data_IF_696685277906
#
_entry.id   IF_696685277906
#
_cell.length_a   1.000
_cell.length_b   1.000
_cell.length_c   1.000
_cell.angle_alpha   90.00
_cell.angle_beta   90.00
_cell.angle_gamma   90.00
#
_symmetry.space_group_name_H-M   'P 1'
#
loop_
_entity.id
_entity.type
_entity.pdbx_description
1 polymer ?
#
# COMPACT_ATOMS: atom_id res chain seq x y z
N UNK A 1 18.51 3.59 -4.30
CA UNK A 1 17.67 2.92 -3.30
C UNK A 1 18.80 3.17 -2.62
N UNK A 2 18.24 3.07 -0.73
CA UNK A 2 19.29 3.54 0.08
C UNK A 2 19.35 2.22 0.95
N UNK A 3 20.23 1.56 1.14
CA UNK A 3 20.72 0.04 0.87
C UNK A 3 21.05 0.00 2.79
N UNK A 4 21.54 1.35 3.23
CA UNK A 4 21.27 0.98 4.89
C UNK A 4 20.32 1.16 5.95
N UNK A 5 19.35 1.93 4.75
CA UNK A 5 17.89 2.16 5.69
C UNK A 5 17.12 1.22 5.35
N UNK A 6 17.53 0.32 4.30
CA UNK A 6 16.76 -1.48 3.77
C UNK A 6 17.48 -2.48 4.68
N UNK A 7 18.79 -2.15 5.35
CA UNK A 7 19.16 -3.13 6.14
C UNK A 7 18.97 -2.89 7.18
N UNK A 8 19.06 -1.63 8.40
CA UNK A 8 18.46 -1.70 9.25
C UNK A 8 17.21 -1.67 9.34
N UNK A 9 15.77 -1.80 8.41
CA UNK A 9 14.32 -2.39 8.77
C UNK A 9 14.52 -3.25 8.61
N UNK A 10 14.59 -4.13 7.52
CA UNK A 10 14.17 -5.42 7.60
C UNK A 10 15.45 -6.51 7.94
N UNK A 11 16.63 -6.18 7.95
CA UNK A 11 17.77 -7.33 8.94
C UNK A 11 17.87 -6.27 10.18
N UNK A 12 17.01 -5.99 11.12
CA UNK A 12 17.46 -5.44 11.83
C UNK A 12 18.51 -6.26 13.07
N UNK A 13 19.56 -5.68 14.12
CA UNK A 13 20.39 -6.53 14.65
C UNK A 13 21.77 -7.24 13.71
N UNK A 14 21.76 -7.00 12.55
CA UNK A 14 22.68 -7.56 11.65
C UNK A 14 23.94 -7.08 11.75
N UNK A 15 25.57 -6.84 11.53
CA UNK A 15 26.76 -6.59 11.98
C UNK A 15 26.83 -6.34 10.39
N UNK A 16 27.20 -5.28 9.65
CA UNK A 16 27.49 -4.91 8.60
C UNK A 16 28.07 -3.48 8.10
N UNK A 17 29.33 -2.99 7.34
CA UNK A 17 29.33 -1.75 6.93
C UNK A 17 29.51 -2.08 5.68
N UNK A 18 29.19 -0.46 4.99
CA UNK A 18 29.34 0.00 4.02
C UNK A 18 30.88 1.07 3.85
N UNK A 19 31.79 0.52 2.53
CA UNK A 19 32.74 1.18 2.81
C UNK A 19 32.22 2.08 1.42
N UNK A 20 32.78 3.42 1.70
CA UNK A 20 32.46 4.88 1.09
C UNK A 20 31.60 5.65 1.43
N UNK A 21 31.56 6.69 1.12
CA UNK A 21 30.33 7.31 1.41
C UNK A 21 28.84 7.25 0.55
N UNK A 22 28.79 6.39 -0.38
CA UNK A 22 27.74 5.91 -1.35
C UNK A 22 27.08 4.76 -0.40
N UNK A 23 26.22 4.93 0.37
CA UNK A 23 24.92 4.02 0.64
C UNK A 23 24.20 3.75 -0.50
N UNK A 24 24.11 3.51 -1.80
CA UNK A 24 23.24 2.66 -2.73
C UNK A 24 24.28 1.69 -3.85
N UNK A 25 25.06 1.80 -3.93
CA UNK A 25 25.99 0.81 -4.08
C UNK A 25 26.18 -0.62 -3.37
N UNK A 26 25.56 -1.54 -3.93
CA UNK A 26 25.54 -3.20 -3.07
C UNK A 26 27.16 -3.42 -3.26
N UNK A 27 27.66 -3.12 -3.92
CA UNK A 27 29.50 -3.81 -4.15
C UNK A 27 30.28 -3.28 -2.73
N UNK A 28 29.68 -1.78 -2.10
CA UNK A 28 29.98 -1.43 -0.77
C UNK A 28 29.61 -2.13 0.59
N UNK A 29 29.23 -3.28 0.52
CA UNK A 29 28.41 -4.11 1.27
C UNK A 29 28.90 -4.88 1.45
N UNK A 30 29.50 -5.01 2.89
CA UNK A 30 30.50 -5.94 3.69
C UNK A 30 29.92 -6.23 4.77
N UNK A 31 29.20 -7.59 4.92
CA UNK A 31 28.22 -8.51 5.70
C UNK A 31 29.71 -9.24 7.07
N UNK A 32 29.34 -8.52 8.15
CA UNK A 32 30.17 -8.56 9.47
C UNK A 32 29.53 -9.79 10.11
N UNK A 33 27.99 -10.29 10.22
CA UNK A 33 27.45 -11.04 10.89
C UNK A 33 27.75 -12.47 10.18
N UNK A 34 28.02 -13.23 11.50
CA UNK A 34 28.28 -14.91 11.05
C UNK A 34 27.30 -15.41 11.13
N UNK A 35 25.87 -15.25 12.07
CA UNK A 35 24.45 -15.67 12.04
C UNK A 35 23.83 -15.69 11.42
N UNK A 36 24.30 -14.89 10.19
CA UNK A 36 23.19 -14.79 9.35
C UNK A 36 23.72 -14.78 8.00
N UNK A 37 23.03 -14.98 6.75
CA UNK A 37 23.11 -15.12 5.36
C UNK A 37 23.09 -13.50 4.73
N UNK A 38 24.38 -12.89 3.91
CA UNK A 38 24.68 -11.43 3.59
C UNK A 38 23.12 -11.58 2.44
N UNK A 39 21.99 -10.64 2.56
CA UNK A 39 21.31 -10.39 1.62
C UNK A 39 21.66 -10.24 0.14
N UNK A 40 21.55 -10.90 -0.84
CA UNK A 40 21.24 -10.46 -2.12
C UNK A 40 21.08 -9.28 -2.70
N UNK A 41 21.39 -8.44 -3.71
CA UNK A 41 21.16 -7.18 -4.36
C UNK A 41 19.68 -7.82 -4.65
N UNK A 42 19.44 -8.81 -5.51
CA UNK A 42 18.09 -8.83 -5.65
C UNK A 42 17.09 -8.99 -4.27
N UNK A 43 17.15 -9.47 -3.47
CA UNK A 43 16.81 -9.50 -2.28
C UNK A 43 16.26 -7.71 -1.90
N UNK A 44 16.91 -7.20 -1.98
CA UNK A 44 17.24 -5.81 -1.40
C UNK A 44 16.11 -5.11 -2.01
N UNK A 45 16.04 -5.35 -3.69
CA UNK A 45 15.24 -4.60 -4.61
C UNK A 45 13.82 -5.03 -4.55
N UNK A 46 14.04 -6.21 -3.91
CA UNK A 46 12.34 -7.15 -3.55
C UNK A 46 12.22 -6.18 -2.32
N UNK A 47 12.70 -5.99 -1.73
CA UNK A 47 12.28 -5.21 -0.20
C UNK A 47 11.92 -4.10 -0.69
N UNK A 48 12.86 -3.06 -1.29
CA UNK A 48 12.56 -1.76 -1.65
C UNK A 48 11.25 -1.92 -2.53
N UNK A 49 10.98 -2.60 -3.51
CA UNK A 49 9.76 -2.28 -4.33
C UNK A 49 8.08 -2.79 -2.99
N UNK A 50 8.32 -3.73 -2.30
CA UNK A 50 7.63 -4.43 -1.29
C UNK A 50 7.15 -3.18 -0.90
N UNK A 51 8.31 -2.43 -0.12
CA UNK A 51 8.34 -1.27 0.64
C UNK A 51 7.76 -0.03 0.14
N UNK A 52 7.70 0.49 -1.52
CA UNK A 52 7.67 1.15 -2.29
C UNK A 52 5.72 1.08 -2.28
N UNK A 53 5.73 -0.54 -2.43
CA UNK A 53 4.40 -0.46 -2.74
C UNK A 53 3.37 -0.48 -1.64
N UNK A 54 4.01 -0.38 -0.54
CA UNK A 54 2.92 -0.44 0.42
C UNK A 54 2.72 1.09 1.00
N UNK A 55 3.90 1.52 0.93
CA UNK A 55 3.59 3.12 0.58
C UNK A 55 2.73 3.81 0.15
N UNK A 56 2.88 3.63 -1.32
CA UNK A 56 1.60 4.16 -2.10
C UNK A 56 0.20 3.19 -1.77
N UNK A 57 -0.03 2.22 -1.31
CA UNK A 57 -1.42 1.39 -0.66
C UNK A 57 -2.11 2.31 0.67
N UNK A 58 -1.16 2.70 1.06
CA UNK A 58 -1.11 3.91 2.55
C UNK A 58 -1.40 5.34 2.33
N UNK A 59 -1.11 5.70 1.42
CA UNK A 59 -1.65 6.99 -0.06
C UNK A 59 -3.20 6.69 -0.19
N UNK A 60 -3.82 5.71 -0.76
CA UNK A 60 -4.98 5.10 -0.97
C UNK A 60 -5.91 5.28 -0.24
N UNK A 61 -5.65 4.12 1.21
CA UNK A 61 -5.91 3.72 2.36
C UNK A 61 -7.30 5.19 3.17
N UNK A 62 -6.63 5.98 3.27
CA UNK A 62 -7.09 7.40 4.01
C UNK A 62 -8.34 7.80 2.89
N UNK A 63 -8.03 7.86 1.48
CA UNK A 63 -8.70 8.31 0.81
C UNK A 63 -10.30 7.50 0.64
N UNK A 64 -10.02 6.38 0.62
CA UNK A 64 -10.91 5.19 0.47
C UNK A 64 -11.80 5.07 1.58
N UNK A 65 -11.04 5.87 3.23
CA UNK A 65 -11.91 5.51 3.75
C UNK A 65 -12.61 6.54 4.32
N UNK A 66 -11.95 7.61 3.73
CA UNK A 66 -13.12 9.43 3.62
C UNK A 66 -14.15 9.24 2.51
N UNK A 67 -14.52 8.07 1.57
CA UNK A 67 -15.10 8.00 0.73
C UNK A 67 -16.08 7.13 1.16
N UNK A 68 -15.90 6.11 2.14
CA UNK A 68 -16.74 5.07 2.81
C UNK A 68 -17.12 5.84 3.72
N UNK A 69 -16.69 6.63 4.74
CA UNK A 69 -17.57 7.55 5.78
C UNK A 69 -18.77 8.49 4.95
N UNK A 70 -18.30 9.42 3.93
CA UNK A 70 -19.09 10.07 2.84
C UNK A 70 -20.07 9.36 2.73
N UNK A 71 -20.21 7.81 2.42
CA UNK A 71 -21.60 7.13 1.70
C UNK A 71 -21.64 6.90 2.52
N UNK A 72 -21.60 6.56 4.62
CA UNK A 72 -22.40 5.79 5.37
C UNK A 72 -23.78 6.30 5.93
N UNK A 73 -23.99 7.28 5.52
CA UNK A 73 -25.41 7.61 5.51
C UNK A 73 -26.64 6.75 4.72
N UNK A 74 -25.77 6.54 3.54
CA UNK A 74 -26.68 5.60 2.54
C UNK A 74 -27.20 4.23 3.39
N UNK A 75 -26.25 3.92 4.30
CA UNK A 75 -26.49 2.33 4.72
C UNK A 75 -27.28 2.53 5.96
N UNK A 76 -27.81 3.46 6.53
CA UNK A 76 -28.96 3.39 7.84
C UNK A 76 -29.83 2.86 7.52
N UNK A 77 -30.41 2.18 8.87
CA UNK A 77 -31.92 1.67 8.75
C UNK A 77 -32.91 2.72 8.32
N UNK A 78 -32.47 3.95 8.83
CA UNK A 78 -33.61 4.81 9.07
C UNK A 78 -34.03 5.61 7.37
N UNK A 79 -33.20 4.80 6.42
CA UNK A 79 -33.34 5.03 4.64
C UNK A 79 -34.69 4.00 4.27
N UNK A 80 -35.49 4.45 4.69
CA UNK A 80 -36.72 4.23 3.78
C UNK A 80 -37.06 4.62 2.51
N UNK A 81 -37.79 3.75 2.00
CA UNK A 81 -38.11 3.36 0.31
C UNK A 81 -38.94 4.90 0.13
N UNK A 82 -39.42 6.09 1.03
CA UNK A 82 -39.94 7.49 0.10
C UNK A 82 -38.38 8.05 0.48
N UNK A 83 -37.41 7.92 1.04
CA UNK A 83 -36.07 8.93 1.16
C UNK A 83 -35.06 8.46 0.02
N UNK A 84 -34.78 6.95 -0.24
CA UNK A 84 -34.17 6.30 -1.52
C UNK A 84 -34.71 5.32 -1.87
N UNK A 85 -35.04 5.34 -3.23
CA UNK A 85 -35.61 3.87 -4.12
C UNK A 85 -34.76 2.96 -4.26
N UNK A 86 -35.04 1.69 -3.85
CA UNK A 86 -34.27 0.37 -4.15
C UNK A 86 -33.02 0.60 -5.09
N UNK A 87 -33.18 1.06 -6.43
CA UNK A 87 -32.00 1.29 -7.16
C UNK A 87 -31.34 1.81 -7.19
N UNK A 88 -31.63 3.36 -6.25
CA UNK A 88 -30.41 4.18 -5.87
C UNK A 88 -29.77 3.38 -4.91
N UNK A 89 -30.19 2.79 -3.66
CA UNK A 89 -29.84 1.92 -2.22
C UNK A 89 -28.82 0.95 -3.17
N UNK A 90 -29.73 0.05 -4.14
CA UNK A 90 -28.44 -0.91 -4.77
C UNK A 90 -26.91 -0.11 -5.38
N UNK A 91 -27.33 0.83 -5.86
CA UNK A 91 -26.07 1.79 -6.51
C UNK A 91 -24.86 1.94 -5.29
N UNK A 92 -25.29 2.35 -4.50
CA UNK A 92 -24.88 3.08 -2.90
C UNK A 92 -23.94 1.81 -2.38
N UNK A 93 -24.76 0.65 -2.53
CA UNK A 93 -24.38 -0.87 -2.15
C UNK A 93 -22.91 -1.24 -2.80
N UNK A 94 -22.78 -1.16 -4.28
CA UNK A 94 -21.86 -1.42 -5.44
C UNK A 94 -20.94 -0.76 -4.99
N UNK A 95 -21.06 0.88 -5.05
CA UNK A 95 -20.15 1.90 -4.50
C UNK A 95 -19.34 1.61 -3.83
N UNK A 96 -19.83 1.16 -2.25
CA UNK A 96 -18.82 0.67 -1.11
C UNK A 96 -18.77 -0.62 -1.42
N UNK A 97 -18.75 -1.34 -2.37
CA UNK A 97 -18.29 -2.74 -2.41
C UNK A 97 -16.65 -2.54 -2.88
N UNK A 98 -16.87 -1.85 -4.37
CA UNK A 98 -15.91 -1.42 -5.14
C UNK A 98 -15.13 -0.37 -4.23
N UNK A 99 -15.51 0.22 -3.83
CA UNK A 99 -14.01 0.96 -2.85
C UNK A 99 -13.49 -0.11 -1.66
N UNK A 100 -14.26 -0.97 -1.03
CA UNK A 100 -13.64 -1.70 -0.04
C UNK A 100 -12.52 -2.83 -1.30
N UNK A 101 -12.87 -3.02 -2.26
CA UNK A 101 -12.31 -3.90 -2.66
C UNK A 101 -11.16 -3.19 -3.88
N UNK A 102 -11.07 -2.01 -3.75
CA UNK A 102 -10.07 -0.92 -4.43
C UNK A 102 -8.63 -1.76 -4.83
N UNK A 103 -8.16 -2.06 -3.36
CA UNK A 103 -7.02 -2.50 -3.02
C UNK A 103 -6.76 -3.64 -3.62
N UNK A 104 -7.62 -4.48 -3.51
CA UNK A 104 -7.39 -5.90 -4.28
C UNK A 104 -6.49 -6.37 -5.53
N UNK A 105 -5.64 -6.60 -5.97
CA UNK A 105 -5.18 -6.95 -7.05
C UNK A 105 -3.53 -5.88 -7.16
N UNK A 106 -3.65 -4.70 -6.50
CA UNK A 106 -3.02 -3.73 -6.29
C UNK A 106 -1.67 -4.24 -5.87
N UNK A 107 -1.07 -5.18 -6.86
CA UNK A 107 0.72 -5.80 -6.71
C UNK A 107 1.64 -4.80 -7.08
N UNK A 108 1.75 -3.84 -7.42
CA UNK A 108 2.60 -2.66 -7.88
C UNK A 108 2.30 -1.18 -7.77
N UNK A 109 3.60 -0.69 -7.72
CA UNK A 109 3.22 1.01 -7.43
C UNK A 109 2.30 1.63 -9.10
N UNK A 110 3.05 1.04 -10.24
CA UNK A 110 2.28 1.30 -11.15
C UNK A 110 0.73 1.24 -11.06
N UNK A 111 0.22 0.01 -11.02
CA UNK A 111 -1.32 -0.41 -10.69
C UNK A 111 -2.04 0.94 -9.53
N UNK A 112 -1.23 0.83 -8.43
CA UNK A 112 -1.98 1.88 -7.40
C UNK A 112 -2.05 3.38 -7.65
N UNK A 113 -0.86 3.63 -8.20
CA UNK A 113 -1.17 4.85 -9.48
C UNK A 113 -2.21 5.81 -9.90
N UNK A 114 -2.73 4.34 -10.78
CA UNK A 114 -3.51 4.41 -12.26
C UNK A 114 -4.54 3.70 -11.48
N UNK A 115 -5.12 3.76 -10.32
CA UNK A 115 -6.32 3.15 -9.75
C UNK A 115 -7.51 3.95 -9.95
N UNK A 116 -8.62 3.39 -10.91
CA UNK A 116 -9.68 4.05 -10.83
C UNK A 116 -10.66 3.93 -9.97
N UNK A 117 -11.04 4.98 -9.26
CA UNK A 117 -12.27 5.41 -8.11
C UNK A 117 -13.49 4.98 -9.09
N UNK A 118 -14.31 4.03 -7.77
CA UNK A 118 -16.01 4.17 -8.55
C UNK A 118 -16.20 5.59 -8.21
N UNK A 119 -17.19 5.90 -9.13
CA UNK A 119 -18.28 7.46 -9.39
C UNK A 119 -19.23 6.99 -8.34
N UNK A 120 -19.36 8.18 -7.69
CA UNK A 120 -20.71 8.35 -6.54
C UNK A 120 -21.62 8.34 -7.37
N UNK A 121 -22.68 7.81 -6.92
CA UNK A 121 -24.01 7.07 -7.45
C UNK A 121 -24.66 8.87 -7.33
N UNK A 122 -25.57 9.21 -8.44
CA UNK A 122 -26.53 10.37 -8.07
C UNK A 122 -28.19 10.26 -7.06
#
# INVERSE_FOLDING_TARGET
MNIAKLLEYYWPGCLWELVGNDQTDYKNLTWLDKSTTKPTESELLAKKDEGELREALDEIRPIRNRLLRESDWTQMPDISDSRMDSTTKGKWQVYREELRDLTKGLDTVDKVKKVTWPTEPS
#
